data_IF_951875934821
#
_entry.id   IF_951875934821
#
_cell.length_a   1.000
_cell.length_b   1.000
_cell.length_c   1.000
_cell.angle_alpha   90.00
_cell.angle_beta   90.00
_cell.angle_gamma   90.00
#
_symmetry.space_group_name_H-M   'P 1'
#
loop_
_entity.id
_entity.type
_entity.pdbx_description
1 polymer ?
#
# COMPACT_ATOMS: atom_id res chain seq x y z
N UNK A 1 50.22 -13.56 -5.52
CA UNK A 1 49.51 -12.36 -5.90
C UNK A 1 48.24 -12.84 -6.04
N UNK A 2 47.86 -13.93 -6.09
CA UNK A 2 46.70 -15.25 -6.41
C UNK A 2 45.99 -15.39 -5.17
N UNK A 3 46.36 -15.50 -3.66
CA UNK A 3 45.89 -15.41 -2.58
C UNK A 3 44.48 -14.75 -1.64
N UNK A 4 45.22 -13.13 -1.97
CA UNK A 4 44.72 -12.13 -1.38
C UNK A 4 43.12 -11.62 -2.39
N UNK A 5 42.83 -12.16 -3.59
CA UNK A 5 42.01 -12.01 -4.74
C UNK A 5 40.88 -13.27 -4.10
N UNK A 6 41.50 -14.31 -3.89
CA UNK A 6 40.30 -14.96 -4.00
C UNK A 6 39.65 -15.10 -2.27
N UNK A 7 40.23 -14.74 -1.31
CA UNK A 7 39.69 -14.31 -0.08
C UNK A 7 38.74 -12.84 0.15
N UNK A 8 39.07 -12.10 -0.97
CA UNK A 8 38.01 -10.93 -1.02
C UNK A 8 36.69 -11.03 -1.73
N UNK A 9 37.12 -11.86 -2.99
CA UNK A 9 35.82 -12.78 -3.81
C UNK A 9 34.79 -13.54 -2.87
N UNK A 10 35.97 -14.06 -1.96
CA UNK A 10 34.74 -15.13 -1.18
C UNK A 10 34.08 -14.58 -0.45
N UNK A 11 34.37 -13.44 0.74
CA UNK A 11 33.96 -12.29 1.58
C UNK A 11 32.79 -12.11 0.60
N UNK A 12 33.45 -11.17 0.05
CA UNK A 12 32.04 -10.63 -0.68
C UNK A 12 30.85 -11.39 -0.98
N UNK A 13 30.85 -12.60 -1.35
CA UNK A 13 29.78 -13.62 -1.96
C UNK A 13 29.33 -13.96 -0.42
N UNK A 14 30.17 -14.28 0.28
CA UNK A 14 29.43 -14.35 1.95
C UNK A 14 28.83 -13.43 2.48
N UNK A 15 29.07 -12.42 2.36
CA UNK A 15 28.17 -10.88 2.45
C UNK A 15 27.10 -10.75 1.66
N UNK A 16 27.05 -11.12 0.35
CA UNK A 16 25.98 -11.01 -0.54
C UNK A 16 24.76 -11.76 -0.19
N UNK A 17 25.33 -13.54 0.23
CA UNK A 17 24.33 -14.21 0.63
C UNK A 17 23.47 -13.89 2.26
N UNK A 18 24.25 -13.31 2.63
CA UNK A 18 23.46 -12.74 4.61
C UNK A 18 22.89 -11.81 4.22
N UNK A 19 23.12 -11.27 3.36
CA UNK A 19 21.96 -10.22 2.50
C UNK A 19 20.98 -10.49 1.66
N UNK A 20 21.02 -11.46 1.56
CA UNK A 20 19.51 -11.93 0.87
C UNK A 20 18.49 -12.69 1.91
N UNK A 21 17.93 -11.50 2.96
CA UNK A 21 16.68 -11.96 3.73
C UNK A 21 15.62 -12.67 2.79
N UNK A 22 15.54 -13.44 3.37
CA UNK A 22 14.62 -15.11 2.46
C UNK A 22 13.14 -14.67 2.39
N UNK A 23 13.14 -13.72 1.05
CA UNK A 23 11.98 -13.26 0.67
C UNK A 23 10.93 -14.55 1.10
N UNK A 24 9.92 -14.50 1.68
CA UNK A 24 8.49 -14.57 2.18
C UNK A 24 8.17 -14.81 0.86
N UNK A 25 7.86 -16.09 0.66
CA UNK A 25 6.64 -16.54 -0.10
C UNK A 25 5.56 -16.09 -0.13
N UNK A 26 4.82 -15.80 -1.83
CA UNK A 26 3.78 -15.53 -1.56
C UNK A 26 2.67 -16.34 -1.74
N UNK A 27 0.95 -16.37 -1.16
CA UNK A 27 0.39 -17.03 -0.96
C UNK A 27 0.21 -18.49 -2.58
N UNK A 28 0.17 -17.59 -3.19
CA UNK A 28 0.28 -18.50 -4.80
C UNK A 28 1.81 -19.58 -5.17
N UNK A 29 2.54 -19.19 -4.74
CA UNK A 29 4.03 -19.93 -4.67
C UNK A 29 4.13 -21.10 -3.76
N UNK A 30 3.22 -20.80 -2.14
CA UNK A 30 2.97 -22.33 -1.76
C UNK A 30 1.64 -23.18 -1.59
N UNK A 31 1.35 -22.81 -2.81
CA UNK A 31 0.15 -23.50 -3.36
C UNK A 31 -1.44 -22.82 -2.96
N UNK A 32 -1.59 -22.29 -2.58
CA UNK A 32 -2.47 -21.01 -1.58
C UNK A 32 -2.90 -20.14 -2.85
N UNK A 33 -4.44 -20.88 -3.90
CA UNK A 33 -4.96 -20.23 -4.70
C UNK A 33 -6.55 -20.04 -4.73
N UNK A 34 -6.47 -18.52 -5.02
CA UNK A 34 -7.96 -18.11 -4.23
C UNK A 34 -8.69 -17.57 -5.56
N UNK A 35 -9.53 -18.18 -5.78
CA UNK A 35 -10.90 -17.63 -7.28
C UNK A 35 -10.35 -18.63 -8.48
N UNK A 36 -10.72 -18.42 -9.66
CA UNK A 36 -10.48 -18.88 -10.52
C UNK A 36 -10.19 -17.95 -11.65
N UNK A 37 -10.25 -16.82 -11.72
CA UNK A 37 -9.69 -15.60 -12.78
C UNK A 37 -7.91 -15.29 -12.49
N UNK A 38 -7.39 -15.83 -13.75
CA UNK A 38 -5.73 -16.22 -13.86
C UNK A 38 -5.40 -14.53 -13.10
N UNK A 39 -4.21 -14.72 -12.77
CA UNK A 39 -3.33 -13.67 -12.31
C UNK A 39 -2.49 -12.86 -13.60
N UNK A 40 -2.11 -11.71 -13.66
CA UNK A 40 -0.92 -11.04 -14.39
C UNK A 40 0.26 -11.55 -14.11
N UNK A 41 1.15 -11.16 -15.08
CA UNK A 41 2.65 -11.50 -14.98
C UNK A 41 3.00 -11.32 -13.09
N UNK A 42 3.15 -10.30 -12.47
CA UNK A 42 4.03 -9.41 -11.67
C UNK A 42 2.96 -9.97 -10.76
N UNK A 43 1.06 -10.70 -10.60
CA UNK A 43 0.13 -10.33 -9.79
C UNK A 43 0.26 -9.45 -9.07
N UNK A 44 0.36 -7.95 -9.48
CA UNK A 44 0.60 -6.82 -8.22
C UNK A 44 -0.59 -5.41 -9.37
N UNK A 45 -0.47 -4.59 -8.01
CA UNK A 45 -1.04 -3.36 -8.85
C UNK A 45 -0.55 -2.69 -9.61
N UNK A 46 0.86 -2.41 -9.88
CA UNK A 46 1.54 -2.20 -10.54
C UNK A 46 1.69 -2.96 -12.58
N UNK A 47 0.73 -4.15 -12.40
CA UNK A 47 0.28 -4.86 -13.50
C UNK A 47 -0.45 -3.95 -14.41
N UNK A 48 -0.91 -3.04 -14.09
CA UNK A 48 -1.97 -2.23 -14.34
C UNK A 48 -0.92 -0.94 -15.33
N UNK A 49 -0.75 -0.87 -16.57
CA UNK A 49 0.75 0.40 -17.01
C UNK A 49 0.20 1.44 -16.59
N UNK A 50 1.59 2.16 -16.41
CA UNK A 50 1.97 3.51 -15.60
C UNK A 50 1.64 3.62 -14.22
N UNK A 51 0.99 2.21 -13.70
CA UNK A 51 1.09 2.38 -11.87
C UNK A 51 2.33 2.04 -11.66
N UNK A 52 2.97 3.05 -10.83
CA UNK A 52 3.80 3.07 -9.91
C UNK A 52 3.82 2.67 -8.04
N UNK A 53 4.15 2.44 -7.45
CA UNK A 53 4.11 1.71 -6.03
C UNK A 53 5.73 2.60 -5.30
N UNK A 54 5.81 3.21 -4.29
CA UNK A 54 7.09 3.34 -3.75
C UNK A 54 6.50 3.36 -1.86
N UNK A 55 7.82 2.60 -1.34
CA UNK A 55 7.88 2.54 0.46
C UNK A 55 8.99 3.30 0.58
N UNK A 56 8.55 3.97 1.67
CA UNK A 56 9.29 4.39 2.56
C UNK A 56 9.11 3.91 4.46
N UNK A 57 9.75 2.88 4.62
CA UNK A 57 9.66 2.45 5.98
C UNK A 57 10.73 3.06 7.19
N UNK A 58 9.82 2.91 8.32
CA UNK A 58 10.42 3.68 9.61
C UNK A 58 10.89 2.03 10.58
N UNK A 59 11.94 1.95 10.60
CA UNK A 59 12.06 1.14 11.73
C UNK A 59 13.13 2.24 12.54
N UNK A 60 12.62 2.38 13.81
CA UNK A 60 13.58 2.94 14.78
C UNK A 60 13.53 2.54 16.44
N UNK A 61 14.90 2.49 16.92
CA UNK A 61 14.93 1.52 18.37
C UNK A 61 13.48 0.50 18.57
N UNK A 62 13.29 0.37 19.76
CA UNK A 62 12.07 -1.11 20.42
C UNK A 62 10.74 -0.68 19.72
N UNK A 63 10.44 0.87 19.42
CA UNK A 63 8.70 1.06 18.98
C UNK A 63 8.08 2.01 18.23
N UNK A 64 9.15 2.40 16.94
CA UNK A 64 9.04 2.95 16.00
C UNK A 64 9.08 2.05 14.96
N UNK A 65 7.70 1.66 14.27
CA UNK A 65 7.36 0.61 13.51
C UNK A 65 6.19 1.29 12.26
N UNK A 66 6.54 2.20 11.61
CA UNK A 66 5.69 2.52 10.45
C UNK A 66 5.99 3.24 9.43
N UNK A 67 5.19 4.14 8.63
CA UNK A 67 5.90 4.43 7.24
C UNK A 67 4.90 5.24 6.28
N UNK A 68 5.43 5.03 4.93
CA UNK A 68 4.44 5.53 4.05
C UNK A 68 4.43 4.53 2.88
N UNK A 69 2.96 4.78 2.32
CA UNK A 69 3.19 4.07 0.88
C UNK A 69 2.83 4.91 -0.03
N UNK A 70 3.72 4.60 -1.00
CA UNK A 70 2.68 5.70 -2.23
C UNK A 70 2.36 4.69 -3.34
N UNK A 71 1.28 5.21 -4.37
CA UNK A 71 0.28 4.77 -5.13
C UNK A 71 0.31 5.89 -6.18
N UNK A 72 0.81 5.73 -7.23
CA UNK A 72 0.80 6.91 -8.29
C UNK A 72 0.21 6.29 -9.41
N UNK A 73 -0.99 7.17 -10.15
CA UNK A 73 -1.26 6.28 -11.20
C UNK A 73 -0.68 6.31 -12.56
N UNK A 74 0.32 7.17 -12.70
CA UNK A 74 1.46 7.46 -13.34
C UNK A 74 2.53 8.29 -12.91
N UNK A 75 3.71 8.25 -13.49
CA UNK A 75 4.37 9.33 -13.19
C UNK A 75 4.86 10.38 -14.01
N UNK A 76 3.70 11.16 -14.39
CA UNK A 76 3.47 12.23 -15.06
C UNK A 76 3.25 13.48 -13.96
N UNK A 77 2.65 14.66 -13.77
CA UNK A 77 2.00 15.30 -13.26
C UNK A 77 0.76 14.97 -13.16
N UNK A 78 0.15 14.64 -11.84
CA UNK A 78 -1.27 14.28 -11.50
C UNK A 78 -2.14 15.46 -11.58
N UNK A 79 -1.63 16.44 -11.49
CA UNK A 79 -2.82 17.86 -11.28
C UNK A 79 -3.04 18.38 -12.55
N UNK A 80 -2.22 18.00 -13.69
CA UNK A 80 -2.10 18.59 -15.08
C UNK A 80 -2.77 17.44 -15.93
N UNK A 81 -2.75 15.81 -15.31
CA UNK A 81 -3.16 15.40 -16.39
C UNK A 81 -3.69 13.92 -14.92
N UNK A 82 -4.91 14.52 -14.72
CA UNK A 82 -6.17 13.47 -13.68
C UNK A 82 -6.52 12.42 -14.28
N UNK A 83 -6.59 11.63 -13.41
CA UNK A 83 -6.77 9.91 -13.39
C UNK A 83 -8.38 9.96 -13.10
N UNK A 84 -9.47 9.36 -13.89
CA UNK A 84 -10.99 8.90 -12.97
C UNK A 84 -10.55 8.15 -11.92
N UNK A 85 -11.46 8.83 -11.15
CA UNK A 85 -11.05 8.24 -9.83
C UNK A 85 -12.47 8.09 -8.98
N UNK A 86 -12.54 7.19 -7.71
CA UNK A 86 -13.87 6.94 -6.96
C UNK A 86 -13.48 6.84 -5.49
N UNK A 87 -13.71 7.25 -4.80
CA UNK A 87 -14.08 6.88 -3.10
C UNK A 87 -15.43 5.78 -2.66
N UNK A 88 -15.39 4.74 -1.97
CA UNK A 88 -16.32 3.71 -1.25
C UNK A 88 -16.15 3.95 0.40
N UNK A 89 -16.78 4.64 1.31
CA UNK A 89 -16.29 4.31 2.68
C UNK A 89 -17.35 3.56 3.08
N UNK A 90 -16.89 2.81 3.76
CA UNK A 90 -16.76 1.24 4.16
C UNK A 90 -17.46 1.43 5.75
N UNK A 91 -16.35 2.10 6.52
CA UNK A 91 -16.07 2.47 7.70
C UNK A 91 -15.85 3.75 7.58
N UNK A 92 -16.25 4.68 8.24
CA UNK A 92 -16.12 5.91 7.85
C UNK A 92 -15.30 6.72 9.49
N UNK A 93 -15.07 5.74 10.45
CA UNK A 93 -14.62 6.21 11.53
C UNK A 93 -13.02 6.85 11.71
N UNK A 94 -12.50 6.54 10.65
CA UNK A 94 -10.60 7.02 9.94
C UNK A 94 -10.67 8.06 9.28
N UNK A 95 -9.55 8.22 8.61
CA UNK A 95 -9.05 9.56 7.57
C UNK A 95 -9.01 9.47 6.58
N UNK A 96 -10.01 9.66 5.55
CA UNK A 96 -9.36 9.87 3.94
C UNK A 96 -9.45 11.30 3.23
N UNK A 97 -8.21 11.95 3.75
CA UNK A 97 -7.94 13.41 3.14
C UNK A 97 -8.16 13.15 1.58
N UNK A 98 -9.04 14.29 1.23
CA UNK A 98 -9.39 14.40 -0.34
C UNK A 98 -10.83 13.67 -0.73
N UNK A 99 -11.04 13.06 0.15
CA UNK A 99 -12.47 12.00 -0.62
C UNK A 99 -13.46 13.09 -0.94
N UNK A 100 -13.92 14.51 -0.25
CA UNK A 100 -15.00 15.28 -0.65
C UNK A 100 -14.30 15.73 -2.43
N UNK A 101 -13.48 16.19 -2.90
CA UNK A 101 -12.76 16.25 -3.66
C UNK A 101 -13.22 14.84 -5.35
N UNK A 102 -12.38 14.44 -4.87
CA UNK A 102 -12.74 12.88 -5.55
C UNK A 102 -14.07 12.52 -5.89
N UNK A 103 -15.21 12.53 -4.68
CA UNK A 103 -16.39 12.26 -4.59
C UNK A 103 -17.30 13.12 -5.85
N UNK A 104 -16.90 14.61 -5.50
CA UNK A 104 -17.19 16.06 -6.28
C UNK A 104 -17.05 15.79 -7.92
N UNK A 105 -15.49 15.98 -7.91
CA UNK A 105 -15.02 16.05 -9.78
C UNK A 105 -15.34 14.71 -10.05
N UNK A 106 -15.11 13.21 -9.24
CA UNK A 106 -14.89 12.04 -10.10
C UNK A 106 -13.42 11.51 -10.65
N UNK A 107 -12.21 12.23 -9.95
CA UNK A 107 -10.92 12.19 -10.10
C UNK A 107 -10.13 12.43 -9.69
N UNK A 108 -8.78 11.66 -9.38
CA UNK A 108 -7.29 11.91 -8.60
C UNK A 108 -6.43 13.33 -9.54
N UNK A 109 -5.92 13.95 -8.29
CA UNK A 109 -5.27 15.14 -9.03
C UNK A 109 -3.85 14.57 -8.30
N UNK A 110 -3.91 14.14 -6.89
CA UNK A 110 -2.66 13.67 -6.38
C UNK A 110 -2.02 12.43 -6.21
N UNK A 111 -0.78 11.57 -5.85
CA UNK A 111 -0.71 10.46 -5.75
C UNK A 111 -1.59 10.05 -4.56
N UNK A 112 -1.51 8.53 -4.49
CA UNK A 112 -2.77 8.32 -3.00
C UNK A 112 -1.54 7.82 -2.18
N UNK A 113 -1.60 8.50 -0.91
CA UNK A 113 -0.40 8.03 0.35
C UNK A 113 -1.46 7.39 1.33
N UNK A 114 -0.70 6.35 1.72
CA UNK A 114 -1.46 5.49 3.06
C UNK A 114 -0.19 5.86 3.89
N UNK A 115 -0.64 5.68 5.01
CA UNK A 115 0.65 6.35 6.36
C UNK A 115 -0.12 5.78 8.03
N UNK A 116 0.32 6.06 8.61
CA UNK A 116 -0.36 5.86 10.38
C UNK A 116 -1.14 7.11 10.65
N UNK A 117 -2.10 7.18 11.45
CA UNK A 117 -2.95 7.36 11.61
C UNK A 117 -3.44 9.14 12.10
N UNK A 118 -2.65 9.10 12.67
CA UNK A 118 -2.59 10.62 13.50
C UNK A 118 -0.93 11.05 12.83
N UNK A 119 -0.56 11.09 11.56
CA UNK A 119 0.77 11.05 10.62
C UNK A 119 0.05 11.80 9.61
N UNK A 120 -1.63 12.13 9.23
CA UNK A 120 -2.08 11.85 7.70
C UNK A 120 -2.03 13.17 7.62
N UNK A 121 -2.28 14.43 8.81
CA UNK A 121 -2.15 15.71 8.63
C UNK A 121 -0.77 16.39 8.22
N UNK A 122 0.03 15.93 8.14
CA UNK A 122 1.53 16.28 7.87
C UNK A 122 1.67 15.53 6.26
N UNK A 123 1.32 14.26 6.47
CA UNK A 123 1.65 13.71 4.97
C UNK A 123 1.13 14.24 4.03
N UNK A 124 -0.45 14.73 4.52
CA UNK A 124 -1.61 15.72 3.56
C UNK A 124 -0.76 17.11 3.07
N UNK A 125 0.20 17.35 4.15
CA UNK A 125 1.04 18.84 3.73
C UNK A 125 1.99 18.28 3.24
N UNK A 126 2.73 17.29 3.35
CA UNK A 126 4.01 17.65 2.43
C UNK A 126 3.69 16.96 1.10
N UNK A 127 2.24 15.94 0.85
CA UNK A 127 2.20 15.91 -0.34
C UNK A 127 1.59 17.41 -1.01
N UNK A 128 1.02 18.22 -0.39
CA UNK A 128 0.66 19.43 -0.93
C UNK A 128 2.03 20.07 -1.25
N UNK A 129 2.89 20.37 -0.84
CA UNK A 129 3.96 21.15 -0.89
C UNK A 129 4.81 20.18 -2.28
N UNK A 130 4.72 18.84 -2.04
CA UNK A 130 5.51 18.43 -3.17
C UNK A 130 4.57 18.52 -4.68
N UNK A 131 3.75 18.97 -4.43
CA UNK A 131 2.54 18.82 -5.40
C UNK A 131 3.10 20.52 -6.09
N UNK A 132 2.78 21.35 -5.71
CA UNK A 132 3.15 22.67 -5.51
C UNK A 132 4.22 23.02 -6.03
N UNK A 133 5.60 22.21 -5.70
CA UNK A 133 7.42 22.47 -6.10
C UNK A 133 7.06 21.76 -7.82
N UNK A 134 5.98 20.81 -8.40
CA UNK A 134 6.03 20.01 -9.73
C UNK A 134 6.55 21.21 -10.73
N UNK A 135 6.95 21.49 -11.53
CA UNK A 135 7.55 21.69 -12.89
C UNK A 135 6.02 21.86 -13.65
N UNK A 136 5.29 23.12 -13.80
CA UNK A 136 4.27 23.36 -14.90
C UNK A 136 2.81 23.82 -13.56
N UNK A 137 2.87 23.50 -12.42
CA UNK A 137 2.30 23.88 -11.16
C UNK A 137 2.45 25.17 -10.59
N UNK A 138 3.29 26.15 -11.12
CA UNK A 138 3.44 27.45 -10.67
C UNK A 138 1.91 28.42 -10.60
N UNK A 139 1.06 27.91 -10.96
CA UNK A 139 0.11 28.89 -11.19
C UNK A 139 -1.19 28.13 -10.09
N UNK A 140 -0.55 27.11 -9.84
CA UNK A 140 -1.25 25.95 -9.17
C UNK A 140 -2.40 26.95 -7.61
N UNK A 141 -3.20 26.78 -6.63
CA UNK A 141 -3.70 27.58 -5.81
C UNK A 141 -4.51 27.24 -4.96
N UNK A 142 -4.77 25.79 -5.23
CA UNK A 142 -5.37 24.80 -4.61
C UNK A 142 -5.41 23.58 -4.77
N UNK A 143 -4.97 22.30 -3.96
CA UNK A 143 -4.58 20.88 -3.96
C UNK A 143 -5.10 20.24 -3.10
N UNK A 144 -6.02 18.99 -3.62
CA UNK A 144 -6.38 18.09 -2.59
C UNK A 144 -5.68 17.01 -2.54
N UNK A 145 -4.85 16.97 -1.44
CA UNK A 145 -4.20 15.75 -1.55
C UNK A 145 -4.88 13.98 -0.98
N UNK A 146 -4.61 13.54 -1.55
CA UNK A 146 -5.37 12.12 -1.49
C UNK A 146 -4.56 11.22 -0.23
N UNK A 147 -5.06 11.12 1.01
CA UNK A 147 -4.35 10.50 2.19
C UNK A 147 -5.35 9.69 2.84
N UNK A 148 -5.03 8.44 2.74
CA UNK A 148 -5.69 7.44 3.78
C UNK A 148 -4.72 6.73 4.65
N UNK A 149 -5.12 6.27 5.89
CA UNK A 149 -5.16 5.54 6.86
C UNK A 149 -5.19 4.32 7.67
N UNK A 150 -4.22 3.87 8.12
CA UNK A 150 -4.52 2.62 9.78
C UNK A 150 -3.70 3.36 10.86
N UNK A 151 -4.66 2.75 12.16
CA UNK A 151 -3.79 2.60 13.09
C UNK A 151 -2.90 1.64 13.22
N UNK A 152 -1.83 2.34 13.32
CA UNK A 152 -0.79 1.42 13.62
C UNK A 152 -0.28 1.16 15.31
N UNK A 153 -1.14 1.64 15.81
CA UNK A 153 -0.38 2.10 17.26
C UNK A 153 -0.33 0.71 17.83
N UNK A 154 -0.39 -0.37 17.83
CA UNK A 154 -0.36 -1.63 18.55
C UNK A 154 0.84 -2.24 18.48
N UNK A 155 2.06 -1.81 17.61
CA UNK A 155 3.34 -1.69 17.12
C UNK A 155 4.14 -0.84 16.91
N UNK A 156 3.59 0.47 17.11
CA UNK A 156 4.17 1.79 16.63
C UNK A 156 4.07 2.65 17.99
N UNK A 157 5.00 3.84 18.19
CA UNK A 157 4.55 4.64 18.78
C UNK A 157 4.18 5.83 17.99
N UNK A 158 2.48 5.32 17.98
CA UNK A 158 1.22 6.57 16.99
C UNK A 158 1.56 7.87 17.39
N UNK A 159 1.75 8.33 18.48
CA UNK A 159 1.59 9.91 19.08
C UNK A 159 3.28 10.43 19.04
N UNK A 160 4.26 9.48 18.72
CA UNK A 160 5.58 10.24 18.07
C UNK A 160 4.91 11.06 16.89
N UNK A 161 4.37 10.39 16.13
CA UNK A 161 4.06 11.08 14.56
C UNK A 161 5.13 10.92 13.81
N UNK A 162 6.29 9.93 13.68
CA UNK A 162 7.08 9.95 13.07
C UNK A 162 7.08 9.94 11.61
N UNK A 163 5.88 10.28 11.00
CA UNK A 163 6.01 10.37 9.14
C UNK A 163 6.25 11.43 9.40
N UNK A 164 6.92 12.25 8.07
CA UNK A 164 6.94 13.67 7.90
C UNK A 164 7.89 13.71 6.44
N UNK A 165 7.42 15.49 6.04
CA UNK A 165 8.12 15.35 4.96
C UNK A 165 9.04 14.67 3.92
N UNK A 166 10.26 14.22 4.68
CA UNK A 166 11.27 13.28 3.88
C UNK A 166 10.51 12.22 4.01
N UNK A 167 9.74 11.23 4.98
CA UNK A 167 9.50 10.04 4.30
C UNK A 167 8.73 10.05 2.93
N UNK A 168 7.64 11.12 3.13
CA UNK A 168 6.97 11.68 2.39
C UNK A 168 7.51 10.97 1.00
N UNK A 169 8.36 12.44 0.52
CA UNK A 169 9.31 12.27 -0.40
C UNK A 169 9.93 11.29 -1.20
N UNK A 170 10.31 10.48 -0.24
CA UNK A 170 11.30 9.35 -0.34
C UNK A 170 10.27 8.13 -0.59
N UNK A 171 9.02 7.66 0.01
CA UNK A 171 7.91 7.07 -0.83
C UNK A 171 7.76 7.52 -2.11
N UNK A 172 7.38 8.41 -2.63
CA UNK A 172 7.03 8.58 -4.15
C UNK A 172 8.47 8.84 -5.39
N UNK A 173 9.83 8.96 -4.57
CA UNK A 173 10.89 8.83 -4.93
C UNK A 173 11.19 7.57 -5.44
N UNK A 174 10.75 6.59 -4.39
CA UNK A 174 10.64 4.82 -4.35
C UNK A 174 9.81 4.63 -5.26
N UNK A 175 8.85 5.31 -5.92
CA UNK A 175 7.67 4.75 -6.51
C UNK A 175 8.16 3.98 -8.15
N UNK A 176 7.56 3.05 -8.51
CA UNK A 176 8.33 2.24 -9.70
C UNK A 176 7.40 1.40 -10.12
N UNK A 177 7.26 0.69 -11.27
CA UNK A 177 6.95 -0.25 -11.56
C UNK A 177 7.93 -1.38 -11.71
N UNK A 178 6.75 -2.86 -11.75
CA UNK A 178 7.82 -3.60 -11.37
C UNK A 178 7.06 -4.33 -10.02
N UNK A 179 7.86 -5.48 -9.47
CA UNK A 179 7.23 -6.26 -8.33
C UNK A 179 7.12 -5.18 -7.04
N UNK A 180 6.29 -5.04 -6.34
CA UNK A 180 6.08 -4.82 -5.09
C UNK A 180 6.36 -5.15 -3.85
N UNK A 181 6.93 -4.44 -3.25
CA UNK A 181 7.61 -5.45 -2.13
C UNK A 181 5.87 -5.30 -0.60
N UNK A 182 6.16 -6.33 -0.39
CA UNK A 182 4.70 -6.84 0.44
C UNK A 182 5.56 -7.16 1.50
N UNK A 183 4.37 -7.11 2.86
CA UNK A 183 4.52 -7.40 4.27
C UNK A 183 4.82 -6.53 4.39
N UNK A 184 5.67 -5.99 5.62
CA UNK A 184 6.03 -4.98 6.72
C UNK A 184 6.89 -3.48 6.23
N UNK A 185 6.04 -3.04 5.56
CA UNK A 185 7.02 -2.18 4.24
C UNK A 185 5.54 -0.79 4.58
N UNK A 186 6.98 0.20 4.32
CA UNK A 186 5.84 1.61 4.17
C UNK A 186 4.58 1.48 5.27
N UNK A 187 4.24 1.94 4.89
CA UNK A 187 2.19 2.16 5.69
C UNK A 187 1.88 1.15 6.55
N UNK A 188 2.59 -0.26 6.05
CA UNK A 188 2.39 -1.18 6.31
C UNK A 188 3.51 -1.72 7.34
N UNK A 189 4.15 -1.34 8.08
CA UNK A 189 5.15 -1.74 8.94
C UNK A 189 4.66 -1.98 10.12
N UNK A 190 3.60 -0.88 10.96
CA UNK A 190 3.75 -1.33 12.51
C UNK A 190 1.97 -1.98 12.28
N UNK A 191 1.44 -2.65 11.37
CA UNK A 191 0.31 -3.20 10.99
C UNK A 191 -0.21 -4.22 12.21
N UNK A 192 -1.23 -4.66 12.26
CA UNK A 192 -1.44 -6.18 13.02
C UNK A 192 -2.96 -6.36 12.48
N UNK A 193 -3.18 -7.58 11.23
CA UNK A 193 -4.25 -8.07 10.81
C UNK A 193 -4.30 -9.83 11.50
N UNK A 194 -5.78 -9.88 12.18
CA UNK A 194 -6.24 -11.44 12.36
C UNK A 194 -5.57 -11.83 13.48
N UNK A 195 -5.05 -10.75 14.45
CA UNK A 195 -3.93 -11.38 15.51
C UNK A 195 -2.86 -11.48 14.87
N UNK A 196 -2.19 -11.57 13.59
CA UNK A 196 -0.80 -11.83 13.15
C UNK A 196 -0.61 -10.14 12.39
N UNK A 197 0.58 -10.26 12.02
CA UNK A 197 1.76 -9.03 11.37
C UNK A 197 0.71 -8.77 10.52
N UNK A 198 0.36 -7.76 10.33
CA UNK A 198 -0.11 -6.76 9.27
C UNK A 198 0.75 -6.67 7.83
N UNK A 199 0.24 -5.57 7.35
CA UNK A 199 1.27 -5.09 6.16
C UNK A 199 0.24 -4.94 4.90
N UNK A 200 1.25 -4.60 3.99
CA UNK A 200 0.74 -4.05 2.51
C UNK A 200 0.88 -5.62 1.61
N UNK A 201 -0.01 -5.54 1.01
CA UNK A 201 -0.52 -6.95 0.07
C UNK A 201 -1.04 -6.55 -1.55
N UNK A 202 -0.41 -6.92 -2.54
CA UNK A 202 -0.63 -6.66 -3.92
C UNK A 202 -1.57 -8.03 -4.47
N UNK A 203 -2.65 -7.90 -5.67
CA UNK A 203 -3.10 -9.04 -6.61
C UNK A 203 -3.88 -8.33 -7.27
N UNK A 204 -3.70 -9.26 -8.69
CA UNK A 204 -4.28 -8.72 -10.21
C UNK A 204 -5.50 -9.99 -10.18
N UNK A 205 -6.30 -9.68 -10.66
CA UNK A 205 -7.16 -10.82 -11.98
C UNK A 205 -7.50 -10.10 -13.06
N UNK A 206 -7.03 -10.85 -14.45
CA UNK A 206 -7.44 -10.79 -15.44
C UNK A 206 -9.17 -11.01 -16.39
N UNK A 207 -9.91 -10.01 -15.87
CA UNK A 207 -11.22 -10.03 -16.47
C UNK A 207 -11.54 -10.13 -18.08
N UNK A 208 -11.70 -10.79 -18.89
CA UNK A 208 -11.55 -11.06 -20.86
C UNK A 208 -10.20 -10.35 -20.75
N UNK A 209 -10.35 -9.24 -21.32
CA UNK A 209 -9.06 -8.38 -21.94
C UNK A 209 -8.60 -7.33 -20.92
N UNK A 210 -9.60 -7.06 -20.21
CA UNK A 210 -9.11 -5.83 -18.68
C UNK A 210 -8.92 -6.77 -17.42
N UNK A 211 -7.82 -5.57 -16.62
CA UNK A 211 -7.09 -6.28 -15.53
C UNK A 211 -7.93 -5.52 -14.54
N UNK A 212 -8.01 -6.24 -13.05
CA UNK A 212 -8.20 -5.68 -12.22
C UNK A 212 -7.34 -6.01 -10.84
N UNK A 213 -6.94 -4.85 -10.26
CA UNK A 213 -5.54 -5.20 -9.19
C UNK A 213 -5.62 -4.17 -7.65
N UNK A 214 -5.55 -4.86 -7.23
CA UNK A 214 -5.44 -4.51 -5.63
C UNK A 214 -4.28 -4.34 -5.29
N UNK A 215 -4.19 -3.11 -3.71
CA UNK A 215 -3.14 -2.89 -3.24
C UNK A 215 -4.16 -2.59 -1.70
N UNK A 216 -3.07 -3.39 -0.96
CA UNK A 216 -4.35 -3.60 0.63
C UNK A 216 -3.09 -2.96 1.56
N UNK A 217 -3.38 -1.82 2.84
CA UNK A 217 -3.07 -1.97 3.44
C UNK A 217 -3.97 -2.32 4.84
N UNK A 218 -3.93 -3.51 5.79
CA UNK A 218 -4.47 -4.46 6.63
C UNK A 218 -3.99 -3.93 7.75
N UNK A 219 -5.12 -4.08 8.77
CA UNK A 219 -5.02 -3.50 10.07
C UNK A 219 -6.49 -3.80 10.63
N UNK A 220 -6.98 -5.19 10.97
CA UNK A 220 -8.00 -5.51 11.47
C UNK A 220 -8.27 -6.67 12.18
N UNK A 221 -8.76 -6.68 13.00
CA UNK A 221 -9.24 -8.29 13.81
C UNK A 221 -10.05 -9.27 13.15
N UNK A 222 -10.63 -10.21 13.52
CA UNK A 222 -11.20 -11.49 12.86
C UNK A 222 -10.46 -13.01 12.83
N UNK A 223 -11.41 -13.48 12.79
CA UNK A 223 -10.57 -14.67 12.02
C UNK A 223 -10.35 -15.11 10.95
N UNK A 224 -8.96 -15.38 10.94
CA UNK A 224 -8.25 -15.51 9.52
C UNK A 224 -8.89 -16.88 8.58
N UNK A 225 -9.41 -16.58 7.45
CA UNK A 225 -9.75 -17.87 6.91
C UNK A 225 -9.02 -18.12 5.43
N UNK A 226 -8.60 -18.98 4.91
CA UNK A 226 -8.12 -19.08 4.04
C UNK A 226 -8.37 -20.40 3.15
N UNK A 227 -9.01 -19.74 1.74
CA UNK A 227 -9.60 -20.77 1.03
C UNK A 227 -10.94 -22.20 2.05
N UNK A 228 -11.65 -21.26 3.15
CA UNK A 228 -12.66 -22.06 3.74
C UNK A 228 -12.13 -22.81 5.01
N UNK A 229 -10.51 -22.76 4.93
CA UNK A 229 -9.70 -23.39 6.23
C UNK A 229 -10.01 -22.64 7.32
N UNK A 230 -10.31 -22.74 8.87
CA UNK A 230 -10.02 -21.27 9.66
C UNK A 230 -8.46 -21.40 10.22
N UNK A 231 -7.68 -21.21 9.49
CA UNK A 231 -5.98 -21.32 10.01
C UNK A 231 -6.25 -20.79 11.01
N UNK A 232 -7.01 -19.17 11.36
CA UNK A 232 -6.76 -18.34 12.39
C UNK A 232 -6.77 -19.10 13.83
N UNK A 233 -7.96 -20.12 13.46
CA UNK A 233 -8.56 -21.11 14.65
C UNK A 233 -7.10 -22.00 14.93
N UNK A 234 -7.16 -22.58 14.18
CA UNK A 234 -5.67 -23.88 14.03
C UNK A 234 -4.25 -23.64 14.44
N UNK A 235 -4.44 -22.11 14.31
CA UNK A 235 -2.95 -21.41 14.91
C UNK A 235 -2.58 -20.61 16.06
N UNK A 236 -3.33 -20.84 16.54
CA UNK A 236 -3.83 -19.91 18.01
C UNK A 236 -2.64 -19.77 18.90
N UNK A 237 -2.44 -18.49 18.95
CA UNK A 237 -1.54 -17.83 20.12
C UNK A 237 -3.42 -17.37 20.55
N UNK A 238 -3.52 -17.73 22.09
CA UNK A 238 -4.50 -16.65 22.43
C UNK A 238 -4.61 -15.52 21.85
N UNK A 239 -5.48 -14.87 20.88
CA UNK A 239 -5.66 -13.32 20.40
C UNK A 239 -6.87 -12.74 20.98
N UNK A 240 -6.51 -11.59 22.06
CA UNK A 240 -7.62 -11.14 22.48
C UNK A 240 -8.44 -10.62 21.14
N UNK A 241 -9.81 -10.55 21.43
CA UNK A 241 -10.65 -10.17 20.44
C UNK A 241 -10.58 -8.43 19.86
N UNK A 242 -10.19 -8.33 19.18
CA UNK A 242 -9.90 -7.23 18.57
C UNK A 242 -11.51 -6.83 17.50
N UNK A 243 -11.89 -5.55 18.35
CA UNK A 243 -13.22 -5.31 18.15
C UNK A 243 -13.20 -4.28 17.08
N UNK A 244 -12.05 -3.66 16.83
CA UNK A 244 -11.66 -2.70 15.66
C UNK A 244 -11.02 -2.59 14.72
N UNK A 245 -11.20 -2.25 13.63
CA UNK A 245 -10.01 -2.38 12.25
C UNK A 245 -10.07 -1.40 11.48
N UNK A 246 -8.84 -1.07 10.44
CA UNK A 246 -9.30 -0.45 9.73
C UNK A 246 -8.49 -1.22 8.11
N UNK A 247 -8.88 -0.44 7.47
CA UNK A 247 -8.38 -1.24 6.14
C UNK A 247 -8.39 -0.21 5.05
N UNK A 248 -6.87 -0.22 4.22
CA UNK A 248 -6.99 0.61 2.83
C UNK A 248 -7.40 -0.10 1.67
N UNK A 249 -7.75 -0.18 0.71
CA UNK A 249 -8.03 -1.07 -0.63
C UNK A 249 -8.09 -0.07 -1.84
N UNK A 250 -6.41 0.08 -2.33
CA UNK A 250 -6.40 0.58 -3.38
C UNK A 250 -6.76 0.03 -4.50
N UNK A 251 -7.83 -0.22 -5.51
CA UNK A 251 -7.78 -0.79 -6.88
C UNK A 251 -7.56 0.23 -8.31
N UNK A 252 -6.80 -0.69 -9.35
CA UNK A 252 -6.14 -0.08 -10.41
C UNK A 252 -6.82 -1.08 -11.42
N UNK A 253 -7.35 -0.49 -12.38
CA UNK A 253 -7.98 -1.08 -14.01
C UNK A 253 -7.58 0.06 -14.75
N UNK A 254 -7.36 -0.81 -16.20
CA UNK A 254 -7.05 -0.51 -17.26
C UNK A 254 -8.49 -0.49 -18.53
N UNK A 255 -9.58 -0.61 -17.41
CA UNK A 255 -10.67 -0.97 -18.08
C UNK A 255 -11.48 0.79 -18.55
N UNK A 256 -11.93 0.84 -19.30
CA UNK A 256 -12.81 1.95 -19.73
C UNK A 256 -13.87 2.23 -19.14
N UNK A 257 -14.03 2.31 -17.41
CA UNK A 257 -14.85 2.80 -16.57
C UNK A 257 -14.89 4.31 -16.14
N UNK A 258 -15.93 4.46 -15.84
CA UNK A 258 -16.22 5.96 -15.44
C UNK A 258 -16.43 6.05 -13.91
N UNK A 259 -16.25 6.99 -13.24
CA UNK A 259 -16.47 7.38 -11.67
C UNK A 259 -17.23 6.27 -11.30
N UNK A 260 -18.74 6.23 -11.95
CA UNK A 260 -19.95 5.94 -11.17
C UNK A 260 -19.59 4.51 -10.81
N UNK A 261 -19.07 4.05 -11.78
CA UNK A 261 -18.33 2.48 -12.03
C UNK A 261 -17.43 1.99 -11.36
N UNK A 262 -16.65 3.28 -10.81
CA UNK A 262 -15.05 2.88 -10.29
C UNK A 262 -15.72 2.30 -8.80
N UNK A 263 -16.66 3.60 -8.13
CA UNK A 263 -17.45 3.57 -6.98
C UNK A 263 -17.85 2.39 -6.80
N UNK A 264 -18.65 1.31 -7.78
CA UNK A 264 -19.19 0.31 -7.23
C UNK A 264 -18.25 -0.83 -7.34
N UNK A 265 -16.82 -0.45 -8.24
CA UNK A 265 -16.01 -1.40 -7.87
C UNK A 265 -15.34 -1.47 -6.34
N UNK A 266 -15.53 -0.31 -6.12
CA UNK A 266 -14.52 0.03 -4.79
C UNK A 266 -15.49 -0.48 -3.71
N UNK A 267 -16.52 -0.87 -4.04
CA UNK A 267 -18.06 -1.09 -2.72
C UNK A 267 -17.73 -2.34 -2.57
N UNK A 268 -17.40 -3.39 -3.60
CA UNK A 268 -17.53 -4.52 -4.15
C UNK A 268 -16.45 -5.01 -3.42
N UNK A 269 -15.37 -4.54 -2.68
CA UNK A 269 -13.93 -4.90 -2.47
C UNK A 269 -14.45 -5.21 -0.94
N UNK A 270 -15.40 -4.59 -0.45
CA UNK A 270 -16.07 -5.09 1.07
C UNK A 270 -16.25 -6.69 1.49
N UNK A 271 -16.97 -6.80 -0.14
CA UNK A 271 -16.96 -8.61 -0.20
C UNK A 271 -16.10 -9.64 0.03
N UNK A 272 -14.96 -8.93 -0.30
CA UNK A 272 -13.32 -9.43 0.32
C UNK A 272 -12.96 -9.59 1.20
N UNK A 273 -13.39 -9.13 2.24
CA UNK A 273 -13.88 -8.78 3.35
C UNK A 273 -14.28 -9.50 4.59
N UNK A 274 -15.68 -9.51 4.03
CA UNK A 274 -16.77 -10.80 4.94
C UNK A 274 -16.05 -11.94 4.73
#
# INVERSE_FOLDING_TARGET
MNAFWAAALAATLVVQAAMQQERRPRAREVGIVTGTLPPGPLNAITDVPGVLVGHCTLIRGENVRTGVTAVLPHGGNLFREKVPAAVFVGNGFGKLIGSTQVNELGEIETPILLTSTLSVGRVADALIEYMLGLPGNEDVRSVNPLVAETNDGRLNDVRGRHVGPEEVLAAIRDARSGPVEEGAVGAGTGTVAFGFKGGIGTSLRQSGSYTVCVLVQTNFGGDLMIAGVPVGRRLRRASEPQADGSVIIVIATDAPVDHRNLRRMAARSMLGLA
#
